data_IF_838462970230
#
_entry.id   IF_838462970230
#
_cell.length_a   1.000
_cell.length_b   1.000
_cell.length_c   1.000
_cell.angle_alpha   90.00
_cell.angle_beta   90.00
_cell.angle_gamma   90.00
#
_symmetry.space_group_name_H-M   'P 1'
#
loop_
_entity.id
_entity.type
_entity.pdbx_description
1 polymer ?
#
# COMPACT_ATOMS: atom_id res chain seq x y z
N UNK A 1 12.82 5.07 32.48
CA UNK A 1 12.84 3.82 32.06
C UNK A 1 11.20 3.96 31.35
N UNK A 2 10.22 3.95 31.41
CA UNK A 2 9.25 3.42 30.78
C UNK A 2 8.74 4.28 29.41
N UNK A 3 9.09 5.19 29.34
CA UNK A 3 9.70 6.35 28.78
C UNK A 3 10.80 5.93 26.74
N UNK A 4 11.82 5.41 27.97
CA UNK A 4 12.36 4.76 26.82
C UNK A 4 12.39 3.34 26.41
N UNK A 5 11.34 2.64 27.12
CA UNK A 5 10.83 1.27 26.57
C UNK A 5 9.73 1.43 25.47
N UNK A 6 8.84 2.87 25.83
CA UNK A 6 7.98 2.97 24.93
C UNK A 6 8.50 3.61 23.55
N UNK A 7 9.53 4.47 23.41
CA UNK A 7 10.12 4.94 22.36
C UNK A 7 11.38 3.91 21.71
N UNK A 8 11.73 3.10 22.30
CA UNK A 8 12.60 1.57 21.65
C UNK A 8 11.38 1.10 20.64
N UNK A 9 10.42 0.49 21.30
CA UNK A 9 8.82 0.22 20.69
C UNK A 9 8.20 0.52 19.59
N UNK A 10 8.33 2.20 19.57
CA UNK A 10 7.90 2.66 18.57
C UNK A 10 8.81 3.18 17.13
N UNK A 11 10.49 2.83 17.61
CA UNK A 11 11.18 2.77 16.44
C UNK A 11 11.16 1.19 16.08
N UNK A 12 11.43 0.39 16.64
CA UNK A 12 11.30 -1.12 16.09
C UNK A 12 10.09 -1.53 15.21
N UNK A 13 8.67 -0.51 15.64
CA UNK A 13 7.48 -1.05 15.11
C UNK A 13 7.10 0.61 14.48
N UNK A 14 7.83 1.32 13.78
CA UNK A 14 7.08 1.77 12.41
C UNK A 14 6.99 1.37 11.25
N UNK A 15 7.38 0.66 10.93
CA UNK A 15 6.46 0.14 9.71
C UNK A 15 5.22 -0.14 10.10
N UNK A 16 4.73 -1.02 11.61
CA UNK A 16 3.89 -1.24 11.58
C UNK A 16 2.60 -0.17 12.21
N UNK A 17 3.56 1.20 12.70
CA UNK A 17 2.36 2.41 12.88
C UNK A 17 1.96 2.98 11.99
N UNK A 18 2.97 2.74 11.15
CA UNK A 18 2.68 3.15 9.51
C UNK A 18 1.59 2.81 9.15
N UNK A 19 1.58 1.83 8.99
CA UNK A 19 0.32 0.94 8.60
C UNK A 19 -0.88 0.75 9.18
N UNK A 20 -1.17 1.30 10.16
CA UNK A 20 -1.67 1.17 11.52
C UNK A 20 -2.41 2.79 11.01
N UNK A 21 -1.90 3.92 10.94
CA UNK A 21 -2.69 5.10 10.79
C UNK A 21 -3.09 5.26 9.15
N UNK A 22 -2.58 4.53 8.34
CA UNK A 22 -2.99 4.51 6.81
C UNK A 22 -4.57 3.44 6.98
N UNK A 23 -4.40 2.52 7.73
CA UNK A 23 -5.54 1.47 7.65
C UNK A 23 -6.73 2.61 8.45
N UNK A 24 -6.51 3.20 9.63
CA UNK A 24 -7.53 4.22 10.05
C UNK A 24 -7.84 5.47 9.26
N UNK A 25 -7.18 5.78 8.52
CA UNK A 25 -7.52 7.03 7.43
C UNK A 25 -8.49 6.49 6.36
N UNK A 26 -8.04 4.97 5.83
CA UNK A 26 -8.63 4.41 4.57
C UNK A 26 -10.27 3.95 5.14
N UNK A 27 -10.35 3.99 6.46
CA UNK A 27 -11.45 3.38 6.57
C UNK A 27 -12.40 4.87 7.61
N UNK A 28 -11.87 5.85 7.61
CA UNK A 28 -12.37 7.02 7.81
C UNK A 28 -13.04 7.56 6.13
N UNK A 29 -12.16 6.94 5.50
CA UNK A 29 -12.92 7.40 3.98
C UNK A 29 -13.92 6.34 2.99
N UNK A 30 -14.11 5.79 4.56
CA UNK A 30 -15.21 4.80 3.87
C UNK A 30 -15.08 3.52 2.96
N UNK A 31 -13.75 3.06 2.79
CA UNK A 31 -13.01 2.11 2.06
C UNK A 31 -13.44 0.93 3.20
N UNK A 32 -13.51 -0.54 2.47
CA UNK A 32 -13.09 -1.68 2.86
C UNK A 32 -11.89 -2.09 2.66
N UNK A 33 -11.10 -2.22 4.13
CA UNK A 33 -9.87 -3.20 4.04
C UNK A 33 -9.78 -4.35 3.63
N UNK A 34 -9.11 -4.66 2.19
CA UNK A 34 -9.19 -5.98 1.82
C UNK A 34 -7.60 -5.83 1.78
N UNK A 35 -6.87 -7.35 2.07
CA UNK A 35 -5.15 -7.76 2.21
C UNK A 35 -4.96 -8.52 0.94
N UNK A 36 -3.74 -8.66 0.48
CA UNK A 36 -3.77 -9.65 -0.63
C UNK A 36 -2.08 -9.62 -0.44
N UNK A 37 -1.69 -11.70 0.10
CA UNK A 37 -0.09 -11.60 0.35
C UNK A 37 -0.63 -13.44 -0.69
N UNK A 38 0.51 -13.67 -1.58
CA UNK A 38 1.24 -15.00 -1.60
C UNK A 38 2.40 -14.92 -1.65
N UNK A 39 2.73 -16.68 -0.73
CA UNK A 39 3.91 -17.21 -0.40
C UNK A 39 3.95 -18.47 -1.54
N UNK A 40 5.15 -18.39 -1.80
CA UNK A 40 5.46 -19.60 -2.94
C UNK A 40 6.64 -19.82 -2.16
N UNK A 41 6.98 -21.15 -1.91
CA UNK A 41 7.86 -21.87 -0.92
C UNK A 41 9.02 -22.09 -2.70
N UNK A 42 8.29 -22.53 -3.20
CA UNK A 42 9.36 -23.24 -4.40
C UNK A 42 9.91 -22.06 -5.10
N UNK A 43 9.09 -21.26 -5.36
CA UNK A 43 9.47 -20.03 -6.52
C UNK A 43 9.40 -18.57 -5.28
N UNK A 44 10.70 -18.12 -5.23
CA UNK A 44 10.48 -16.83 -4.50
C UNK A 44 10.13 -15.37 -5.40
N UNK A 45 10.23 -15.77 -7.11
CA UNK A 45 9.99 -14.76 -7.47
C UNK A 45 8.29 -14.82 -7.48
N UNK A 46 7.40 -15.20 -7.00
CA UNK A 46 5.82 -15.61 -7.05
C UNK A 46 5.55 -14.62 -5.88
N UNK A 47 6.53 -14.44 -5.14
CA UNK A 47 5.93 -13.76 -3.52
C UNK A 47 5.35 -12.46 -4.05
N UNK A 48 4.19 -12.36 -3.22
CA UNK A 48 3.80 -10.72 -3.17
C UNK A 48 3.35 -10.64 -1.66
N UNK A 49 3.16 -9.15 -1.66
CA UNK A 49 2.35 -8.51 -0.48
C UNK A 49 2.49 -7.35 -0.48
N UNK A 50 0.73 -7.02 -0.92
CA UNK A 50 0.56 -5.73 -0.67
C UNK A 50 -0.29 -5.47 0.82
N UNK A 51 0.58 -4.21 1.12
CA UNK A 51 -0.38 -3.87 2.28
C UNK A 51 -1.86 -3.66 2.71
N UNK A 52 -2.48 -3.18 1.41
CA UNK A 52 -3.69 -2.67 1.55
C UNK A 52 -4.23 -2.85 -0.16
N UNK A 53 -5.16 -3.18 -0.41
CA UNK A 53 -6.13 -3.26 -1.43
C UNK A 53 -7.74 -2.45 -1.36
N UNK A 54 -7.85 -1.29 -2.22
CA UNK A 54 -8.72 -0.49 -2.25
C UNK A 54 -9.54 -0.66 -3.69
N UNK A 55 -10.94 -1.04 -4.00
CA UNK A 55 -11.68 -0.97 -4.38
C UNK A 55 -12.33 0.77 -5.30
N UNK A 56 -12.05 1.00 -6.05
CA UNK A 56 -12.70 2.43 -7.16
C UNK A 56 -13.98 1.78 -7.91
N UNK A 57 -14.60 2.56 -8.13
CA UNK A 57 -15.73 2.39 -8.89
C UNK A 57 -14.66 2.80 -10.57
N UNK A 58 -14.91 2.10 -11.31
CA UNK A 58 -14.49 2.44 -13.20
C UNK A 58 -15.67 1.73 -13.75
N UNK A 59 -15.97 2.84 -14.73
CA UNK A 59 -17.38 1.95 -16.01
C UNK A 59 -16.31 2.17 -17.25
N UNK A 60 -16.16 1.00 -17.95
CA UNK A 60 -16.05 0.31 -19.21
C UNK A 60 -16.79 -0.82 -19.59
N UNK A 61 -16.75 -0.96 -20.97
CA UNK A 61 -17.51 -1.99 -21.35
C UNK A 61 -17.70 -3.43 -20.30
N UNK A 62 -16.46 -3.57 -20.08
CA UNK A 62 -15.92 -4.87 -19.36
C UNK A 62 -15.88 -4.80 -17.98
N UNK A 63 -15.94 -3.98 -17.20
CA UNK A 63 -15.70 -3.74 -15.57
C UNK A 63 -16.23 -2.48 -15.25
N UNK A 64 -16.81 -3.03 -13.72
CA UNK A 64 -17.17 -1.42 -13.16
C UNK A 64 -16.37 -1.17 -11.81
N UNK A 65 -15.25 -2.10 -11.77
CA UNK A 65 -14.75 -1.69 -10.23
C UNK A 65 -13.25 -2.17 -11.31
N UNK A 66 -12.15 -1.09 -10.61
CA UNK A 66 -10.94 -1.09 -10.55
C UNK A 66 -10.35 -1.40 -9.26
N UNK A 67 -9.21 -2.36 -8.69
CA UNK A 67 -8.59 -2.51 -7.36
C UNK A 67 -7.11 -1.97 -7.45
N UNK A 68 -7.19 -0.95 -6.83
CA UNK A 68 -6.29 0.24 -6.53
C UNK A 68 -5.04 -0.59 -5.31
N UNK A 69 -3.91 -1.28 -5.41
CA UNK A 69 -3.11 -1.70 -4.29
C UNK A 69 -2.29 -0.51 -4.07
N UNK A 70 -2.19 -0.59 -2.27
CA UNK A 70 -1.39 0.70 -1.56
C UNK A 70 -0.14 -0.36 -0.67
N UNK A 71 1.00 0.62 -1.06
CA UNK A 71 1.73 0.29 -0.44
C UNK A 71 2.49 0.88 0.47
N UNK A 72 2.74 0.74 2.07
CA UNK A 72 3.11 1.65 2.93
C UNK A 72 4.44 1.42 3.39
N UNK A 73 5.57 2.62 2.98
CA UNK A 73 7.03 2.34 3.22
C UNK A 73 7.43 3.43 4.21
N UNK A 74 8.14 3.06 5.54
CA UNK A 74 8.48 3.67 6.45
C UNK A 74 9.93 4.62 6.25
N UNK A 75 10.77 4.09 5.25
CA UNK A 75 12.03 4.51 4.86
C UNK A 75 12.02 5.57 3.66
N UNK A 76 12.65 6.27 3.38
CA UNK A 76 13.11 6.83 2.29
C UNK A 76 13.46 6.28 0.83
N UNK A 77 13.89 5.32 0.81
CA UNK A 77 14.70 4.22 0.25
C UNK A 77 13.75 2.49 0.40
N UNK A 78 13.34 2.47 -0.91
CA UNK A 78 12.43 1.13 -1.44
C UNK A 78 12.41 0.77 -2.73
N UNK A 79 11.45 -0.35 -2.81
CA UNK A 79 11.79 -1.31 -4.23
C UNK A 79 9.94 -1.42 -4.33
N UNK A 80 9.32 -1.49 -5.27
CA UNK A 80 8.04 -1.55 -5.61
C UNK A 80 7.58 -2.79 -6.75
N UNK A 81 8.20 -3.74 -5.91
CA UNK A 81 8.59 -4.86 -6.39
C UNK A 81 7.35 -5.86 -6.43
N UNK A 82 6.24 -6.34 -5.35
CA UNK A 82 5.21 -6.47 -5.43
C UNK A 82 4.32 -5.84 -6.21
N UNK A 83 3.96 -4.29 -6.21
CA UNK A 83 3.57 -3.56 -7.02
C UNK A 83 3.35 -3.34 -8.07
N UNK A 84 4.42 -3.92 -8.53
CA UNK A 84 4.86 -4.63 -10.10
C UNK A 84 4.70 -5.51 -10.48
N UNK A 85 4.41 -6.47 -9.77
CA UNK A 85 4.05 -8.05 -9.77
C UNK A 85 2.89 -8.10 -10.04
N UNK A 86 2.09 -7.08 -8.73
CA UNK A 86 0.88 -7.65 -9.02
C UNK A 86 0.30 -6.99 -9.94
N UNK A 87 0.42 -5.89 -10.66
CA UNK A 87 -0.12 -4.71 -11.91
C UNK A 87 0.22 -6.02 -13.15
N UNK A 88 1.65 -6.86 -13.39
CA UNK A 88 1.84 -7.97 -14.21
C UNK A 88 1.02 -9.03 -14.11
N UNK A 89 0.34 -9.42 -12.94
CA UNK A 89 -0.76 -10.50 -12.37
C UNK A 89 -2.31 -10.25 -13.22
N UNK A 90 -2.54 -9.00 -12.68
CA UNK A 90 -3.64 -8.55 -12.75
C UNK A 90 -3.91 -7.35 -13.64
N UNK A 91 -3.29 -7.49 -14.47
CA UNK A 91 -3.19 -5.81 -15.79
C UNK A 91 -4.22 -5.04 -15.59
N UNK A 92 -5.32 -5.68 -16.65
CA UNK A 92 -6.76 -4.79 -16.56
C UNK A 92 -7.32 -4.78 -15.30
N UNK A 93 -7.36 -5.26 -14.41
CA UNK A 93 -8.44 -4.66 -13.38
C UNK A 93 -7.17 -4.04 -12.24
N UNK A 94 -6.27 -3.43 -12.46
CA UNK A 94 -5.22 -2.86 -11.38
C UNK A 94 -6.31 -1.51 -11.79
N UNK A 95 -6.37 -0.30 -11.19
CA UNK A 95 -6.08 1.04 -11.30
C UNK A 95 -4.86 1.86 -10.89
N UNK A 96 -5.34 3.10 -9.96
CA UNK A 96 -3.69 3.51 -9.67
C UNK A 96 -3.05 2.86 -8.80
N UNK A 97 -2.06 2.43 -8.80
CA UNK A 97 -1.00 1.78 -7.91
C UNK A 97 -0.27 2.95 -7.03
N UNK A 98 -0.64 2.97 -5.38
CA UNK A 98 -0.32 3.63 -4.46
C UNK A 98 0.47 3.62 -3.79
N UNK A 99 1.91 4.21 -3.64
CA UNK A 99 3.15 4.39 -2.21
C UNK A 99 2.93 5.18 -1.73
N UNK A 100 2.60 5.12 0.04
CA UNK A 100 2.52 5.55 1.14
C UNK A 100 3.78 5.44 1.70
N UNK A 101 4.51 6.74 1.31
CA UNK A 101 6.18 7.11 1.97
C UNK A 101 6.25 8.29 3.06
N UNK A 102 7.26 8.63 3.59
CA UNK A 102 7.86 9.70 4.32
C UNK A 102 8.47 10.98 3.27
N UNK A 103 8.27 10.83 1.91
CA UNK A 103 8.96 12.00 1.05
C UNK A 103 7.83 12.25 0.30
N UNK A 104 7.62 13.82 -0.31
CA UNK A 104 7.06 14.47 -0.93
C UNK A 104 6.58 13.53 -2.29
N UNK A 105 5.30 14.09 -2.60
CA UNK A 105 4.98 13.70 -3.91
C UNK A 105 5.17 13.42 -4.97
N UNK A 106 5.12 12.31 -5.58
CA UNK A 106 5.74 11.83 -7.15
C UNK A 106 4.83 10.98 -7.42
N UNK A 107 5.04 11.16 -9.25
CA UNK A 107 3.81 10.65 -10.13
C UNK A 107 5.12 9.96 -10.77
N UNK A 108 4.92 8.53 -10.33
CA UNK A 108 5.77 7.92 -12.12
C UNK A 108 4.91 6.60 -12.27
N UNK A 109 5.18 6.30 -13.96
CA UNK A 109 4.78 5.14 -14.49
C UNK A 109 3.51 4.46 -13.90
N UNK A 110 2.01 5.21 -13.74
CA UNK A 110 1.01 4.74 -12.88
C UNK A 110 1.35 4.50 -11.76
N UNK A 111 2.17 4.68 -11.03
CA UNK A 111 2.26 4.72 -9.21
C UNK A 111 2.80 6.25 -9.01
N UNK A 112 1.64 6.23 -7.97
CA UNK A 112 1.07 7.60 -7.41
C UNK A 112 2.11 7.08 -5.66
N UNK A 113 3.10 8.34 -5.70
CA UNK A 113 3.86 8.02 -4.30
C UNK A 113 3.00 9.39 -3.79
N UNK A 114 2.49 9.48 -2.37
CA UNK A 114 2.24 9.77 -1.44
C UNK A 114 2.87 10.58 0.10
N UNK A 115 3.12 11.17 0.40
CA UNK A 115 3.26 11.32 2.02
C UNK A 115 2.34 10.48 2.36
N UNK A 116 2.75 10.02 3.97
CA UNK A 116 1.46 9.16 4.59
C UNK A 116 0.23 9.65 5.01
N UNK A 117 0.57 11.04 5.99
CA UNK A 117 -0.57 11.72 5.88
C UNK A 117 -1.75 12.12 4.53
N UNK A 118 -1.52 11.56 3.78
CA UNK A 118 -2.04 12.33 2.77
C UNK A 118 -3.49 11.10 2.27
N UNK A 119 -2.84 10.10 2.92
CA UNK A 119 -3.76 8.83 2.57
C UNK A 119 -4.91 9.21 2.77
N UNK A 120 -5.54 9.94 3.80
CA UNK A 120 -7.06 10.56 4.04
C UNK A 120 -7.76 11.45 3.24
N UNK A 121 -6.64 11.67 1.81
CA UNK A 121 -7.54 11.87 0.76
C UNK A 121 -7.25 10.64 -0.16
N UNK A 122 -7.60 9.53 -0.25
CA UNK A 122 -7.49 8.13 -0.85
C UNK A 122 -9.11 7.79 -0.34
#
# INVERSE_FOLDING_TARGET
LYRDILLERIEINEGMLAENVVAQLLRVNGHRLFFYSRSDRDDPSNRMEIDFLIVEPYENAAMKYRVSPIEVKSSKRYRTVSLDKFKAKFNKKVGIRYVLHPTPLVMENDVVKLPIYMAGLL
#
